data_IF_641232514173
#
_entry.id   IF_641232514173
#
_cell.length_a   1.000
_cell.length_b   1.000
_cell.length_c   1.000
_cell.angle_alpha   90.00
_cell.angle_beta   90.00
_cell.angle_gamma   90.00
#
_symmetry.space_group_name_H-M   'P 1'
#
loop_
_entity.id
_entity.type
_entity.pdbx_description
1 polymer ?
#
# COMPACT_ATOMS: atom_id res chain seq x y z
N UNK A 1 -10.54 -1.98 1.58
CA UNK A 1 -10.28 -1.22 2.50
C UNK A 1 -8.62 -0.78 3.17
N UNK A 2 -8.70 0.03 3.33
CA UNK A 2 -6.86 0.66 3.26
C UNK A 2 -6.28 0.15 4.92
N UNK A 3 -5.19 -0.41 4.77
CA UNK A 3 -4.84 -1.33 5.71
C UNK A 3 -3.68 0.23 6.57
N UNK A 4 -3.71 0.21 8.00
CA UNK A 4 -3.10 1.38 8.63
C UNK A 4 -2.51 0.52 9.64
N UNK A 5 -0.89 0.47 9.64
CA UNK A 5 -0.43 0.45 11.16
C UNK A 5 0.22 1.79 11.91
N UNK A 6 -0.26 2.15 12.96
CA UNK A 6 -0.09 2.63 14.20
C UNK A 6 0.60 2.11 15.43
N UNK A 7 1.71 3.21 14.70
CA UNK A 7 2.74 3.21 16.20
C UNK A 7 3.16 3.71 16.84
N UNK A 8 3.06 3.99 18.23
CA UNK A 8 3.03 4.85 19.54
C UNK A 8 2.66 4.18 20.62
N UNK A 9 3.84 4.35 21.70
CA UNK A 9 4.13 3.71 22.60
C UNK A 9 3.28 3.87 24.03
N UNK A 10 2.18 5.41 23.50
CA UNK A 10 1.33 5.76 24.36
C UNK A 10 0.08 5.12 24.19
N UNK A 11 -0.35 4.06 24.87
CA UNK A 11 -1.84 2.73 24.73
C UNK A 11 -2.84 4.13 23.98
N UNK A 12 -3.00 5.05 24.80
CA UNK A 12 -3.87 5.66 24.75
C UNK A 12 -4.38 7.17 23.31
N UNK A 13 -3.03 7.23 23.03
CA UNK A 13 -3.15 7.67 22.09
C UNK A 13 -2.98 7.09 21.04
N UNK A 14 -1.93 5.85 20.89
CA UNK A 14 -2.21 4.71 20.09
C UNK A 14 -4.04 4.60 19.60
N UNK A 15 -4.68 3.94 20.94
CA UNK A 15 -6.05 3.30 20.80
C UNK A 15 -6.83 4.68 20.53
N UNK A 16 -6.97 5.80 20.57
CA UNK A 16 -7.82 7.38 19.99
C UNK A 16 -7.12 7.50 18.44
N UNK A 17 -6.23 7.00 17.31
CA UNK A 17 -6.05 7.45 16.56
C UNK A 17 -6.50 6.29 16.08
N UNK A 18 -6.35 4.80 16.76
CA UNK A 18 -6.87 3.51 15.84
C UNK A 18 -8.66 3.99 15.50
N UNK A 19 -9.22 4.48 16.92
CA UNK A 19 -10.55 4.51 16.72
C UNK A 19 -11.08 5.48 15.89
N UNK A 20 -10.32 6.93 15.63
CA UNK A 20 -10.92 7.61 14.73
C UNK A 20 -10.60 7.27 13.10
N UNK A 21 -9.74 6.59 12.80
CA UNK A 21 -9.25 5.79 11.85
C UNK A 21 -10.30 4.48 11.60
N UNK A 22 -10.35 3.83 12.26
CA UNK A 22 -11.37 3.10 11.98
C UNK A 22 -12.86 3.65 11.93
N UNK A 23 -13.41 4.43 12.25
CA UNK A 23 -14.67 5.45 12.07
C UNK A 23 -14.68 5.81 10.85
N UNK A 24 -13.74 6.22 10.12
CA UNK A 24 -13.48 7.14 9.09
C UNK A 24 -13.47 5.59 7.97
N UNK A 25 -13.46 4.48 8.22
CA UNK A 25 -13.16 3.10 7.11
C UNK A 25 -11.96 2.88 7.18
N UNK A 26 -11.33 2.68 7.46
CA UNK A 26 -9.48 2.32 7.33
C UNK A 26 -9.62 0.75 8.23
N UNK A 27 -8.92 0.02 8.15
CA UNK A 27 -8.56 -0.88 9.09
C UNK A 27 -6.78 -0.88 9.12
N UNK A 28 -7.27 -0.93 11.16
CA UNK A 28 -5.96 -0.79 11.80
C UNK A 28 -5.46 -1.31 12.50
N UNK A 29 -4.20 -1.83 12.47
CA UNK A 29 -3.44 -2.32 13.31
C UNK A 29 -2.56 -1.55 14.29
N UNK A 30 -3.27 -1.84 15.51
CA UNK A 30 -2.16 -1.08 16.23
C UNK A 30 -0.93 -1.86 16.81
N UNK A 31 0.18 -1.40 16.97
CA UNK A 31 1.35 -1.13 16.99
C UNK A 31 2.13 -0.27 18.39
N UNK A 32 3.01 -1.29 19.69
CA UNK A 32 3.04 -0.48 20.56
C UNK A 32 5.09 -0.54 20.40
N UNK A 33 5.76 -0.50 19.36
CA UNK A 33 6.68 -0.44 19.24
C UNK A 33 7.14 -1.46 17.78
N UNK A 34 8.37 -1.11 17.29
CA UNK A 34 8.63 -1.52 15.44
C UNK A 34 8.83 -3.28 15.61
N UNK A 35 9.11 -3.84 16.49
CA UNK A 35 9.13 -5.04 16.48
C UNK A 35 7.52 -5.57 16.41
N UNK A 36 6.65 -5.10 16.79
CA UNK A 36 4.76 -5.39 16.27
C UNK A 36 4.85 -4.79 15.12
N UNK A 37 5.13 -3.70 14.74
CA UNK A 37 4.99 -3.20 13.63
C UNK A 37 5.80 -4.23 12.19
N UNK A 38 6.54 -4.79 12.55
CA UNK A 38 7.30 -5.78 11.15
C UNK A 38 7.17 -6.69 11.47
N UNK A 39 6.27 -7.45 12.39
CA UNK A 39 5.61 -8.43 12.75
C UNK A 39 4.26 -8.25 11.80
N UNK A 40 3.50 -7.34 12.28
CA UNK A 40 2.31 -7.24 10.81
C UNK A 40 2.37 -6.99 9.54
N UNK A 41 3.50 -6.59 9.31
CA UNK A 41 4.13 -5.88 7.83
C UNK A 41 4.71 -6.91 6.93
N UNK A 42 5.03 -8.34 8.16
CA UNK A 42 5.66 -9.60 7.83
C UNK A 42 4.17 -10.14 7.13
N UNK A 43 2.91 -10.46 8.12
CA UNK A 43 1.71 -11.21 8.08
C UNK A 43 0.87 -10.28 7.18
N UNK A 44 0.80 -8.91 6.73
CA UNK A 44 -0.10 -8.12 6.24
C UNK A 44 0.43 -6.93 5.31
N UNK A 45 -0.64 -7.25 3.88
CA UNK A 45 -0.24 -5.77 3.16
C UNK A 45 -0.49 -4.56 3.80
N UNK A 46 0.00 -3.56 3.78
CA UNK A 46 -0.45 -2.13 4.44
C UNK A 46 -0.08 -1.06 3.30
N UNK A 47 -0.92 -0.06 3.26
CA UNK A 47 -1.13 1.09 2.59
C UNK A 47 -0.45 2.27 3.44
N UNK A 48 -0.44 2.28 4.36
CA UNK A 48 -0.04 3.68 5.30
C UNK A 48 0.44 2.89 6.45
N UNK A 49 1.60 3.80 6.99
CA UNK A 49 2.60 3.70 8.59
C UNK A 49 2.26 4.99 9.01
N UNK A 50 1.60 5.08 9.91
CA UNK A 50 2.07 6.22 11.26
C UNK A 50 3.10 6.05 12.36
N UNK A 51 3.52 6.34 12.80
CA UNK A 51 4.48 5.86 13.48
C UNK A 51 4.59 7.22 14.55
N UNK A 52 5.06 7.11 15.86
CA UNK A 52 6.08 8.06 16.71
C UNK A 52 7.38 8.21 16.31
N UNK A 53 7.96 9.63 16.49
CA UNK A 53 9.24 9.61 16.52
C UNK A 53 10.07 8.85 17.73
N UNK A 54 9.24 9.39 18.85
CA UNK A 54 9.75 9.01 20.12
C UNK A 54 9.56 7.93 21.16
N UNK A 55 10.27 6.33 20.71
CA UNK A 55 9.72 5.63 20.81
C UNK A 55 10.54 4.70 21.97
N UNK A 56 10.87 3.90 22.51
CA UNK A 56 11.83 3.38 23.41
C UNK A 56 12.38 2.05 22.08
N UNK A 57 13.88 1.71 22.87
CA UNK A 57 14.04 0.85 21.24
C UNK A 57 14.98 1.59 19.93
N UNK A 58 13.89 1.19 19.06
CA UNK A 58 13.95 1.83 17.15
C UNK A 58 13.00 2.67 17.49
N UNK A 59 13.41 3.61 17.75
CA UNK A 59 12.73 5.33 17.24
C UNK A 59 12.21 4.90 15.89
N UNK A 60 11.92 5.94 15.40
CA UNK A 60 10.29 6.26 14.40
C UNK A 60 11.59 6.59 13.16
N UNK A 61 12.38 7.35 13.54
CA UNK A 61 13.52 7.66 12.20
C UNK A 61 14.23 6.02 11.60
N UNK A 62 14.83 5.46 12.43
CA UNK A 62 16.06 4.49 13.01
C UNK A 62 14.42 3.55 11.83
N UNK A 63 13.24 3.45 12.61
CA UNK A 63 12.66 1.75 11.74
C UNK A 63 12.03 2.37 10.35
N UNK A 64 11.78 3.65 9.82
CA UNK A 64 11.68 4.11 8.65
C UNK A 64 12.44 4.34 7.62
N UNK A 65 14.19 4.52 8.25
CA UNK A 65 15.28 4.38 7.38
C UNK A 65 15.12 2.86 7.38
N UNK A 66 15.20 1.78 8.12
CA UNK A 66 15.26 0.71 8.01
C UNK A 66 14.03 0.05 6.78
N UNK A 67 12.92 0.36 6.73
CA UNK A 67 11.86 0.14 5.65
C UNK A 67 12.52 0.16 4.28
N UNK A 68 13.30 1.73 4.28
CA UNK A 68 13.54 2.47 2.68
C UNK A 68 15.09 1.55 2.57
N UNK A 69 15.50 1.18 3.12
CA UNK A 69 17.48 0.35 3.00
C UNK A 69 16.76 -1.39 2.80
N UNK A 70 15.72 -2.11 2.74
CA UNK A 70 15.01 -3.05 2.41
C UNK A 70 14.08 -2.74 1.00
N UNK A 71 14.17 -1.29 0.54
CA UNK A 71 13.65 -1.02 -0.54
C UNK A 71 11.89 -0.95 0.10
N UNK A 72 11.03 -0.83 0.95
CA UNK A 72 9.83 -0.71 0.98
C UNK A 72 9.28 0.50 0.91
N UNK A 73 8.35 1.09 0.15
CA UNK A 73 8.37 1.99 -0.02
C UNK A 73 6.61 2.64 0.40
N UNK A 74 6.34 1.59 1.54
CA UNK A 74 4.73 1.88 2.14
C UNK A 74 4.88 4.20 2.38
N UNK A 75 4.16 4.67 1.93
CA UNK A 75 4.14 5.71 2.80
C UNK A 75 4.34 6.08 4.34
N UNK A 76 4.81 6.91 4.92
CA UNK A 76 4.97 6.98 6.44
C UNK A 76 5.11 8.89 6.65
N UNK A 77 3.81 8.73 7.73
CA UNK A 77 3.12 9.87 8.30
C UNK A 77 3.98 9.86 9.52
N UNK A 78 4.79 10.29 10.23
CA UNK A 78 5.47 10.82 11.17
C UNK A 78 5.09 11.40 12.28
N UNK A 79 4.51 11.24 13.39
CA UNK A 79 4.20 12.37 14.68
C UNK A 79 5.30 12.90 15.21
N UNK A 80 5.15 13.59 15.77
CA UNK A 80 6.48 14.00 16.62
C UNK A 80 6.13 15.57 17.80
N UNK A 81 6.83 15.48 18.59
CA UNK A 81 6.54 16.35 19.78
C UNK A 81 7.34 17.48 19.47
N UNK A 82 8.45 17.71 18.30
CA UNK A 82 9.16 18.43 18.19
C UNK A 82 8.52 18.83 17.08
N UNK A 83 8.79 20.74 17.31
CA UNK A 83 8.55 21.71 16.45
C UNK A 83 10.28 21.75 15.66
N UNK A 84 11.22 21.66 15.77
CA UNK A 84 12.04 21.52 15.66
C UNK A 84 12.72 21.59 13.87
N UNK A 85 12.65 22.56 13.03
CA UNK A 85 13.23 22.56 11.71
C UNK A 85 14.03 21.65 11.35
N UNK A 86 15.25 21.25 11.70
CA UNK A 86 15.93 20.24 12.10
C UNK A 86 15.58 18.82 12.00
N UNK A 87 14.73 18.78 13.12
CA UNK A 87 13.93 17.65 13.09
C UNK A 87 12.78 17.08 12.11
N UNK A 88 12.81 17.56 11.38
CA UNK A 88 11.77 17.85 10.00
C UNK A 88 13.02 17.60 8.89
N UNK A 89 14.20 18.11 8.83
CA UNK A 89 14.59 18.01 7.53
C UNK A 89 15.26 16.65 7.89
N UNK A 90 15.59 16.12 9.21
CA UNK A 90 16.04 14.78 9.26
C UNK A 90 15.25 13.22 8.77
N UNK A 91 14.05 13.84 9.11
CA UNK A 91 12.64 12.89 8.50
C UNK A 91 12.39 13.03 7.22
N UNK A 92 12.67 13.37 6.21
CA UNK A 92 12.57 13.87 5.21
C UNK A 92 13.76 13.50 4.44
N UNK A 93 14.84 13.76 5.08
CA UNK A 93 16.06 12.67 4.46
C UNK A 93 15.93 11.00 5.06
N UNK A 94 15.33 10.70 5.72
CA UNK A 94 14.97 9.19 5.98
C UNK A 94 13.86 8.82 5.45
N UNK A 95 13.48 9.57 4.66
CA UNK A 95 12.37 9.35 3.90
C UNK A 95 10.90 8.51 4.13
N UNK A 96 10.57 10.00 5.29
CA UNK A 96 8.88 10.02 5.51
C UNK A 96 8.17 10.95 4.70
N UNK A 97 6.66 11.16 4.57
CA UNK A 97 5.72 11.22 3.57
C UNK A 97 5.47 12.39 3.95
N UNK A 98 5.23 12.46 5.47
CA UNK A 98 4.66 14.05 6.02
C UNK A 98 4.68 13.60 7.31
N UNK A 99 4.63 14.54 8.21
CA UNK A 99 4.34 15.28 9.82
C UNK A 99 3.39 15.63 10.04
N UNK A 100 3.09 15.03 11.82
CA UNK A 100 2.07 15.80 12.36
C UNK A 100 2.76 15.94 14.02
N UNK A 101 2.46 17.36 14.50
CA UNK A 101 3.16 17.69 15.91
C UNK A 101 1.94 17.40 16.70
N UNK A 102 2.39 17.14 17.94
CA UNK A 102 1.89 16.80 18.92
C UNK A 102 1.51 18.37 19.75
N UNK A 103 0.11 18.36 20.33
CA UNK A 103 -0.68 17.65 20.39
C UNK A 103 -1.61 17.89 18.89
N UNK A 104 -1.67 15.97 18.82
CA UNK A 104 -2.34 15.82 17.22
C UNK A 104 -4.37 16.47 17.46
N UNK A 105 -4.00 17.09 16.18
CA UNK A 105 -5.85 17.38 16.27
C UNK A 105 -6.28 16.15 14.97
N UNK A 106 -7.01 15.36 15.78
CA UNK A 106 -7.54 13.79 15.05
C UNK A 106 -8.20 14.09 13.41
N UNK A 107 -8.48 15.74 13.04
CA UNK A 107 -9.63 15.58 12.16
C UNK A 107 -8.07 16.31 10.80
N UNK A 108 -7.26 16.75 11.32
CA UNK A 108 -6.03 17.13 10.43
C UNK A 108 -5.32 15.79 10.52
N UNK A 109 -4.76 14.81 11.36
CA UNK A 109 -4.83 13.68 11.07
C UNK A 109 -5.82 12.93 10.25
N UNK A 110 -6.64 12.80 10.03
CA UNK A 110 -7.41 12.10 9.01
C UNK A 110 -7.46 12.59 7.60
N UNK A 111 -7.29 14.19 7.53
CA UNK A 111 -7.19 14.98 5.82
C UNK A 111 -5.60 14.55 6.18
N UNK A 112 -4.77 14.12 6.52
CA UNK A 112 -3.20 13.90 5.81
C UNK A 112 -3.38 12.57 5.39
N UNK A 113 -3.92 11.73 6.32
CA UNK A 113 -3.97 10.34 5.72
C UNK A 113 -4.83 10.14 4.50
N UNK A 114 -5.63 10.87 4.29
CA UNK A 114 -6.03 11.29 2.66
C UNK A 114 -5.59 11.75 2.26
N UNK A 115 -4.85 12.72 1.97
CA UNK A 115 -3.99 13.05 0.95
C UNK A 115 -2.57 12.48 1.19
N UNK A 116 -2.02 11.74 2.20
CA UNK A 116 -1.04 10.21 1.98
C UNK A 116 -1.28 9.79 0.91
N UNK A 117 -2.33 8.99 1.25
CA UNK A 117 -2.92 7.71 0.73
C UNK A 117 -2.85 8.31 -1.17
N UNK A 118 -3.78 9.27 -0.86
CA UNK A 118 -4.02 9.95 -2.81
C UNK A 118 -2.61 10.28 -3.56
N UNK A 119 -1.60 10.87 -2.74
CA UNK A 119 -1.03 11.16 -3.43
C UNK A 119 0.21 9.92 -3.75
N UNK A 120 0.51 8.99 -3.06
CA UNK A 120 0.73 7.52 -3.21
C UNK A 120 0.30 6.85 -4.09
N UNK A 121 -0.58 7.38 -4.62
CA UNK A 121 -1.57 6.67 -6.00
C UNK A 121 -2.33 5.36 -5.70
N UNK A 122 -2.59 5.32 -4.37
CA UNK A 122 -3.28 4.43 -3.24
C UNK A 122 -4.54 5.28 -3.83
N UNK A 123 -5.63 4.59 -4.46
CA UNK A 123 -6.65 5.48 -5.20
C UNK A 123 -7.65 4.73 -3.82
N UNK A 124 -8.57 5.92 -2.93
CA UNK A 124 -9.66 5.56 -2.90
C UNK A 124 -10.68 5.23 -3.71
N UNK A 125 -10.64 5.09 -4.99
CA UNK A 125 -11.46 4.53 -5.55
C UNK A 125 -11.15 2.61 -5.61
N UNK A 126 -11.92 2.06 -4.98
CA UNK A 126 -12.44 0.42 -4.99
C UNK A 126 -12.55 0.34 -6.16
N UNK A 127 -12.81 1.05 -7.53
CA UNK A 127 -12.73 0.95 -8.71
C UNK A 127 -11.89 1.53 -9.10
N UNK A 128 -11.55 0.74 -10.19
CA UNK A 128 -10.59 1.50 -11.26
C UNK A 128 -10.39 0.77 -12.88
N UNK A 129 -10.63 2.25 -13.59
CA UNK A 129 -10.59 1.63 -15.03
C UNK A 129 -9.47 2.01 -16.42
N UNK A 130 -9.89 0.70 -17.38
CA UNK A 130 -9.11 1.61 -18.54
C UNK A 130 -9.93 1.05 -19.77
N UNK A 131 -10.32 2.39 -20.39
CA UNK A 131 -11.44 2.42 -21.40
C UNK A 131 -12.97 2.01 -20.92
N UNK A 132 -13.58 1.07 -21.12
CA UNK A 132 -15.05 0.41 -20.56
C UNK A 132 -14.78 -0.76 -19.45
N UNK A 133 -12.99 -1.07 -19.35
CA UNK A 133 -13.02 -2.24 -18.32
C UNK A 133 -12.88 -1.40 -17.00
N UNK A 134 -13.88 -2.15 -15.87
CA UNK A 134 -13.36 -1.23 -14.71
C UNK A 134 -14.00 -2.15 -14.10
N UNK A 135 -12.60 -2.47 -12.67
CA UNK A 135 -11.99 -3.72 -11.86
C UNK A 135 -13.10 -3.02 -10.21
N UNK A 136 -13.88 -3.65 -9.90
CA UNK A 136 -14.26 -3.31 -8.41
C UNK A 136 -13.76 -4.38 -7.48
N UNK A 137 -12.94 -3.61 -6.51
CA UNK A 137 -12.24 -4.02 -5.24
C UNK A 137 -13.03 -5.02 -4.40
N UNK A 138 -14.31 -4.14 -4.59
CA UNK A 138 -15.76 -4.50 -3.37
C UNK A 138 -16.09 -5.54 -3.47
N UNK A 139 -16.30 -6.16 -4.97
CA UNK A 139 -16.64 -7.98 -5.57
C UNK A 139 -15.94 -8.57 -6.21
N UNK A 140 -14.23 -7.80 -6.16
CA UNK A 140 -13.86 -8.68 -6.67
C UNK A 140 -13.47 -8.93 -8.00
N UNK A 141 -14.29 -8.34 -9.30
CA UNK A 141 -14.79 -8.24 -10.41
C UNK A 141 -13.93 -7.53 -11.25
N UNK A 142 -14.28 -7.69 -12.66
CA UNK A 142 -13.81 -7.23 -13.80
C UNK A 142 -15.02 -7.15 -14.82
N UNK A 143 -15.57 -6.02 -15.18
CA UNK A 143 -16.82 -5.89 -15.69
C UNK A 143 -16.07 -5.04 -17.01
N UNK A 144 -16.42 -5.96 -18.36
CA UNK A 144 -15.99 -4.94 -19.68
C UNK A 144 -17.36 -4.64 -20.60
N UNK A 145 -17.65 -3.53 -20.37
CA UNK A 145 -19.32 -3.55 -21.38
C UNK A 145 -20.44 -4.14 -20.18
N UNK A 146 -21.03 -5.29 -20.98
CA UNK A 146 -22.20 -5.82 -20.27
C UNK A 146 -21.65 -7.28 -19.69
N UNK A 147 -20.09 -7.55 -19.96
CA UNK A 147 -19.33 -8.97 -19.50
C UNK A 147 -18.94 -8.87 -17.94
N UNK A 148 -19.10 -9.61 -17.33
CA UNK A 148 -18.50 -9.37 -15.52
C UNK A 148 -18.24 -10.39 -15.56
N UNK A 149 -16.75 -10.85 -15.43
CA UNK A 149 -15.67 -12.20 -14.52
C UNK A 149 -15.21 -11.45 -13.07
N UNK A 150 -15.53 -12.49 -12.41
CA UNK A 150 -15.26 -12.76 -10.95
C UNK A 150 -13.99 -13.31 -11.05
N UNK A 151 -12.98 -12.89 -10.44
CA UNK A 151 -11.73 -13.11 -9.97
C UNK A 151 -11.31 -13.57 -8.68
N UNK A 152 -10.60 -15.07 -8.58
CA UNK A 152 -9.43 -15.08 -7.30
C UNK A 152 -9.11 -14.20 -6.77
N UNK A 153 -9.09 -13.86 -5.22
CA UNK A 153 -8.37 -12.83 -4.68
C UNK A 153 -6.99 -12.22 -5.32
N UNK A 154 -6.26 -13.26 -5.38
CA UNK A 154 -4.73 -12.95 -5.68
C UNK A 154 -4.48 -12.93 -7.25
N UNK A 155 -5.29 -13.15 -7.88
CA UNK A 155 -5.37 -12.51 -8.98
C UNK A 155 -6.01 -11.33 -9.08
N UNK A 156 -7.21 -11.35 -8.92
CA UNK A 156 -8.05 -9.55 -8.86
C UNK A 156 -6.77 -8.76 -8.19
N UNK A 157 -6.01 -8.72 -6.98
CA UNK A 157 -5.14 -7.92 -6.82
C UNK A 157 -3.92 -7.81 -7.44
N UNK A 158 -3.32 -9.09 -7.74
CA UNK A 158 -2.20 -8.53 -9.19
C UNK A 158 -2.83 -7.84 -10.08
N UNK A 159 -4.04 -7.88 -10.60
CA UNK A 159 -4.29 -7.66 -11.89
C UNK A 159 -4.87 -5.55 -11.62
N UNK A 160 -5.48 -5.53 -10.28
CA UNK A 160 -5.87 -4.47 -9.76
C UNK A 160 -4.87 -3.77 -9.52
N UNK A 161 -3.25 -4.08 -8.50
CA UNK A 161 -1.89 -3.53 -8.64
C UNK A 161 -1.79 -2.67 -10.21
N UNK A 162 -2.01 -3.41 -11.17
CA UNK A 162 -1.07 -3.57 -12.71
C UNK A 162 -2.37 -1.97 -13.07
N UNK A 163 -3.21 -2.33 -12.76
CA UNK A 163 -4.17 -1.53 -13.88
C UNK A 163 -4.46 0.08 -12.74
N UNK A 164 -4.12 0.04 -11.48
CA UNK A 164 -3.72 1.12 -11.11
C UNK A 164 -2.96 1.94 -11.56
N UNK A 165 -1.81 1.27 -12.14
CA UNK A 165 -0.59 2.13 -12.60
C UNK A 165 -0.18 1.72 -14.21
N UNK A 166 -0.87 2.08 -14.92
CA UNK A 166 -0.78 1.77 -16.42
C UNK A 166 0.37 2.30 -16.69
N UNK A 167 1.56 1.27 -17.34
CA UNK A 167 2.43 1.28 -17.56
C UNK A 167 4.09 1.52 -16.71
N UNK A 168 3.52 1.22 -15.42
CA UNK A 168 4.33 1.13 -14.80
C UNK A 168 5.07 -0.58 -14.77
N UNK A 169 6.41 -0.60 -14.17
CA UNK A 169 6.90 -1.99 -14.12
C UNK A 169 6.65 -2.22 -12.75
N UNK A 170 6.28 -3.69 -12.70
CA UNK A 170 6.15 -4.49 -11.07
C UNK A 170 7.13 -5.70 -11.49
N UNK A 171 8.17 -5.44 -10.47
CA UNK A 171 8.87 -6.72 -10.48
C UNK A 171 8.11 -8.00 -9.85
N UNK A 172 8.70 -9.13 -10.28
CA UNK A 172 7.71 -10.42 -9.09
C UNK A 172 8.36 -10.43 -8.08
N UNK A 173 9.58 -9.89 -7.59
CA UNK A 173 9.87 -10.02 -6.04
C UNK A 173 8.84 -8.96 -5.67
N UNK A 174 8.67 -7.47 -5.87
CA UNK A 174 7.65 -6.74 -5.60
C UNK A 174 6.61 -7.28 -5.28
N UNK A 175 5.52 -7.66 -6.56
CA UNK A 175 4.31 -8.48 -6.34
C UNK A 175 4.20 -9.72 -5.87
N UNK A 176 5.25 -10.65 -5.42
CA UNK A 176 5.22 -11.44 -4.47
C UNK A 176 5.37 -11.03 -3.14
N UNK A 177 6.04 -10.02 -2.29
CA UNK A 177 6.33 -9.22 -1.37
C UNK A 177 4.86 -9.01 -0.71
N UNK A 178 4.49 -8.02 -1.85
CA UNK A 178 3.08 -7.55 -1.57
C UNK A 178 1.65 -8.13 -1.45
N UNK A 179 1.46 -9.96 -2.12
CA UNK A 179 0.17 -10.37 -2.30
C UNK A 179 0.99 -11.52 -1.24
N UNK A 180 1.96 -12.46 -1.03
CA UNK A 180 2.42 -13.25 -0.41
C UNK A 180 3.26 -13.28 0.64
N UNK A 181 3.49 -12.21 1.08
CA UNK A 181 4.48 -11.39 2.16
C UNK A 181 6.10 -12.17 1.79
N UNK A 182 6.79 -11.14 2.70
CA UNK A 182 8.19 -10.74 2.16
C UNK A 182 9.06 -12.68 2.82
N UNK A 183 8.54 -13.25 3.49
CA UNK A 183 9.25 -14.55 4.20
C UNK A 183 8.29 -15.89 3.63
N UNK A 184 7.48 -15.52 2.28
CA UNK A 184 6.71 -16.48 2.23
C UNK A 184 7.38 -17.51 1.23
N UNK A 185 7.53 -19.04 1.41
CA UNK A 185 8.04 -20.49 0.75
C UNK A 185 7.95 -20.20 -0.65
N UNK A 186 6.52 -19.55 -1.07
CA UNK A 186 6.76 -19.34 -2.56
C UNK A 186 7.55 -19.17 -3.41
N UNK A 187 7.69 -20.00 -4.41
CA UNK A 187 9.12 -19.34 -5.45
C UNK A 187 8.53 -17.89 -6.26
N UNK A 188 9.26 -16.97 -6.95
CA UNK A 188 8.71 -15.56 -7.75
C UNK A 188 7.81 -16.55 -8.85
N UNK A 189 7.93 -17.34 -9.67
CA UNK A 189 7.20 -18.13 -10.35
C UNK A 189 5.92 -18.40 -10.52
N UNK A 190 5.31 -18.80 -9.34
CA UNK A 190 3.97 -18.25 -8.88
C UNK A 190 2.86 -16.84 -9.35
N UNK A 191 4.21 -15.98 -9.51
CA UNK A 191 3.26 -14.66 -10.32
C UNK A 191 3.49 -14.84 -11.52
N UNK A 192 4.43 -15.50 -12.32
CA UNK A 192 4.20 -16.31 -13.61
C UNK A 192 3.00 -17.04 -13.92
N UNK A 193 2.37 -17.92 -13.14
CA UNK A 193 1.19 -18.80 -13.48
C UNK A 193 -0.01 -17.43 -12.89
N UNK A 194 -0.17 -16.86 -12.18
CA UNK A 194 -1.18 -16.20 -12.31
C UNK A 194 -1.11 -14.88 -13.38
N UNK A 195 -0.06 -14.38 -13.72
CA UNK A 195 -0.07 -13.79 -14.91
C UNK A 195 -0.79 -14.32 -16.18
N UNK A 196 -0.12 -15.46 -16.25
CA UNK A 196 -0.60 -16.72 -17.24
C UNK A 196 -2.00 -16.65 -17.57
N UNK A 197 -2.48 -16.77 -16.46
CA UNK A 197 -3.92 -17.10 -16.17
C UNK A 197 -4.84 -15.97 -16.06
N UNK A 198 -4.12 -14.90 -16.45
CA UNK A 198 -5.10 -13.25 -16.38
C UNK A 198 -5.14 -13.07 -17.90
N UNK A 199 -4.11 -13.05 -18.70
CA UNK A 199 -3.67 -13.46 -19.55
C UNK A 199 -4.70 -14.07 -20.54
N UNK A 200 -5.02 -15.64 -20.23
CA UNK A 200 -5.94 -16.33 -20.91
C UNK A 200 -7.17 -15.43 -20.37
N UNK A 201 -7.53 -15.25 -19.29
CA UNK A 201 -9.05 -14.66 -19.19
C UNK A 201 -9.21 -13.78 -20.21
N UNK A 202 -8.12 -12.57 -19.94
CA UNK A 202 -8.43 -11.43 -20.59
C UNK A 202 -7.60 -11.06 -22.25
N UNK A 203 -7.14 -12.41 -22.59
CA UNK A 203 -7.24 -11.88 -24.35
C UNK A 203 -7.38 -11.54 -25.55
N UNK A 204 -8.70 -11.34 -25.41
CA UNK A 204 -10.06 -10.76 -26.34
C UNK A 204 -10.29 -9.23 -25.67
N UNK A 205 -9.66 -8.92 -24.42
CA UNK A 205 -10.14 -8.04 -24.36
C UNK A 205 -9.75 -6.18 -24.84
N UNK A 206 -10.33 -5.40 -25.07
CA UNK A 206 -10.19 -4.51 -26.30
C UNK A 206 -9.19 -3.61 -25.41
N UNK A 207 -9.11 -2.94 -24.07
CA UNK A 207 -8.76 -1.98 -23.58
C UNK A 207 -7.49 -2.07 -22.91
N UNK A 208 -6.89 -3.24 -22.44
CA UNK A 208 -5.83 -3.28 -21.92
C UNK A 208 -5.20 -4.83 -22.26
N UNK A 209 -3.55 -4.76 -22.04
CA UNK A 209 -2.65 -5.98 -22.23
C UNK A 209 -2.04 -5.85 -20.97
N UNK A 210 -1.81 -7.22 -20.51
CA UNK A 210 -0.40 -7.36 -19.86
C UNK A 210 0.55 -7.99 -20.43
N UNK A 211 1.76 -6.81 -20.36
CA UNK A 211 3.12 -7.40 -20.92
C UNK A 211 4.40 -7.62 -20.17
N UNK A 212 4.90 -8.50 -20.29
CA UNK A 212 6.32 -8.93 -19.41
C UNK A 212 7.47 -7.98 -20.47
N UNK A 213 7.88 -7.29 -19.35
CA UNK A 213 9.51 -7.03 -19.25
C UNK A 213 10.54 -7.58 -19.03
N UNK A 214 11.02 -8.17 -19.68
CA UNK A 214 12.02 -9.10 -20.09
C UNK A 214 13.22 -8.67 -18.96
N UNK A 215 13.50 -9.96 -17.68
CA UNK A 215 14.69 -9.67 -16.71
C UNK A 215 13.84 -8.79 -15.50
N UNK A 216 12.88 -8.36 -15.66
CA UNK A 216 12.12 -7.37 -14.54
C UNK A 216 10.58 -8.00 -14.16
N UNK A 217 9.74 -7.84 -14.83
CA UNK A 217 8.44 -8.12 -14.32
C UNK A 217 7.03 -7.75 -15.26
N UNK A 218 6.42 -7.37 -14.97
CA UNK A 218 4.86 -7.31 -15.81
C UNK A 218 4.73 -5.62 -15.64
N UNK A 219 3.54 -5.03 -16.49
CA UNK A 219 3.05 -4.21 -16.29
C UNK A 219 1.72 -4.09 -17.41
N UNK A 220 0.87 -3.15 -16.95
CA UNK A 220 -0.66 -3.31 -17.79
C UNK A 220 -0.19 -2.71 -18.78
N UNK A 221 -0.46 -2.20 -20.15
CA UNK A 221 -0.80 -1.53 -20.64
C UNK A 221 -2.04 -0.76 -21.70
N UNK A 222 -2.53 0.97 -21.84
CA UNK A 222 -3.23 0.84 -22.60
C UNK A 222 -3.46 0.24 -23.97
N UNK A 223 -4.36 -0.38 -24.47
CA UNK A 223 -4.79 -0.62 -26.10
C UNK A 223 -5.05 0.58 -26.20
N UNK A 224 -4.44 1.22 -27.39
CA UNK A 224 -4.83 2.49 -28.54
C UNK A 224 -5.99 1.80 -29.16
N UNK A 225 -7.35 2.81 -29.22
CA UNK A 225 -8.64 2.82 -30.17
C UNK A 225 -7.72 2.59 -31.16
#
# INVERSE_FOLDING_TARGET
>A
MFKIIVIDDDANLNFLIAKVLTKNGYQVFQCYNANDAYEVLYKNYVDLIITDIMMPGVDGYEFTAGLRKEKIDIPVLMITAKEEFKDKVLGFNVGADDYLVKPINLDELVLRVGAILRRAKINNDRKVSIGNTVLDYDTFTVTTGDEVVELPQKEFNILFKLFSYPNQIFTRTKLMNEFWGMLSESDERTIDVHINRLRDKFKDNPNFEIITVRGLGYKVVKKNE
#
